data_IF_149316508882
#
_entry.id   IF_149316508882
#
_cell.length_a   1.000
_cell.length_b   1.000
_cell.length_c   1.000
_cell.angle_alpha   90.00
_cell.angle_beta   90.00
_cell.angle_gamma   90.00
#
_symmetry.space_group_name_H-M   'P 1'
#
loop_
_entity.id
_entity.type
_entity.pdbx_description
1 polymer ?
#
# COMPACT_ATOMS: atom_id res chain seq x y z
N UNK A 1 13.58 -47.05 36.85
CA UNK A 1 13.49 -48.29 36.72
C UNK A 1 11.86 -49.01 36.59
N UNK A 2 11.92 -49.58 35.90
CA UNK A 2 10.41 -50.84 35.29
C UNK A 2 9.59 -50.27 34.56
N UNK A 3 9.63 -50.70 32.65
CA UNK A 3 9.24 -51.49 32.31
C UNK A 3 7.71 -52.04 32.65
N UNK A 4 6.95 -51.72 31.83
CA UNK A 4 5.77 -52.67 31.49
C UNK A 4 5.88 -52.67 29.56
N UNK A 5 5.27 -54.15 29.10
CA UNK A 5 5.44 -54.18 27.85
C UNK A 5 3.75 -55.31 27.21
N UNK A 6 3.52 -55.69 26.27
CA UNK A 6 2.50 -56.35 25.97
C UNK A 6 1.59 -55.82 25.38
N UNK A 7 0.46 -56.17 24.21
CA UNK A 7 1.24 -56.79 23.05
C UNK A 7 0.64 -56.24 21.78
N UNK A 8 1.30 -57.12 20.70
CA UNK A 8 0.95 -56.87 19.28
C UNK A 8 -0.02 -57.05 18.61
N UNK A 9 -0.16 -56.09 17.59
CA UNK A 9 -1.60 -56.15 16.36
C UNK A 9 -1.42 -55.41 15.23
N UNK A 10 -0.83 -56.55 14.23
CA UNK A 10 -0.21 -56.34 13.12
C UNK A 10 -1.21 -55.25 11.79
N UNK A 11 -0.53 -54.81 11.53
CA UNK A 11 -1.02 -54.07 10.05
C UNK A 11 0.10 -53.78 8.81
N UNK A 12 0.75 -54.64 8.09
CA UNK A 12 1.50 -54.18 6.72
C UNK A 12 0.89 -53.56 5.86
N UNK A 13 1.07 -52.46 5.52
CA UNK A 13 1.35 -51.71 4.42
C UNK A 13 2.82 -50.93 4.43
N UNK A 14 3.89 -51.35 3.70
CA UNK A 14 4.00 -50.99 2.51
C UNK A 14 4.77 -49.92 1.69
N UNK A 15 6.29 -49.65 2.40
CA UNK A 15 6.91 -48.33 2.26
C UNK A 15 8.00 -48.87 1.24
N UNK A 16 8.10 -48.47 -0.16
CA UNK A 16 9.01 -49.44 -0.87
C UNK A 16 10.44 -47.78 -0.40
N UNK A 17 11.17 -48.70 0.26
CA UNK A 17 12.71 -48.29 -0.03
C UNK A 17 13.42 -48.01 -1.31
N UNK A 18 13.84 -47.06 -1.74
CA UNK A 18 14.74 -47.05 -3.45
C UNK A 18 15.92 -47.22 -2.70
N UNK A 19 16.43 -48.59 -2.26
CA UNK A 19 17.80 -48.86 -2.28
C UNK A 19 18.89 -48.60 -3.87
N UNK A 20 19.61 -47.69 -3.27
CA UNK A 20 20.73 -47.41 -4.11
C UNK A 20 21.59 -48.50 -4.72
N UNK A 21 20.82 -49.20 -6.15
CA UNK A 21 21.55 -49.59 -6.98
C UNK A 21 22.50 -48.98 -7.96
N UNK A 22 23.54 -49.16 -8.18
CA UNK A 22 24.92 -48.69 -9.29
C UNK A 22 24.56 -49.69 -10.07
N UNK A 23 24.06 -49.35 -11.52
CA UNK A 23 23.81 -49.84 -12.35
C UNK A 23 25.16 -50.95 -12.99
N UNK A 24 24.87 -52.16 -12.76
CA UNK A 24 26.00 -53.38 -13.32
C UNK A 24 26.00 -53.25 -14.72
N UNK A 25 27.23 -52.84 -15.55
CA UNK A 25 27.92 -53.14 -17.12
C UNK A 25 26.88 -54.02 -17.63
N UNK A 26 26.36 -53.90 -18.55
CA UNK A 26 25.89 -54.87 -19.32
C UNK A 26 27.01 -55.05 -20.41
N UNK A 27 27.76 -56.00 -20.51
CA UNK A 27 28.79 -56.74 -21.13
C UNK A 27 27.96 -57.12 -22.32
N UNK A 28 27.90 -56.13 -23.64
CA UNK A 28 27.55 -56.70 -25.09
C UNK A 28 28.65 -57.70 -25.33
N UNK A 29 28.34 -58.72 -25.44
CA UNK A 29 29.79 -59.65 -26.10
C UNK A 29 29.59 -59.14 -27.61
N UNK A 30 30.87 -58.38 -28.16
CA UNK A 30 30.77 -58.45 -29.89
C UNK A 30 30.83 -59.99 -29.85
N UNK A 31 29.92 -59.94 -31.60
CA UNK A 31 29.91 -61.17 -32.44
C UNK A 31 31.37 -61.87 -32.47
N UNK A 32 31.45 -63.39 -32.45
CA UNK A 32 32.53 -63.90 -32.78
C UNK A 32 33.55 -63.31 -33.98
N UNK A 33 34.77 -62.68 -34.35
CA UNK A 33 35.69 -62.26 -35.56
C UNK A 33 35.85 -63.31 -36.60
N UNK A 34 34.82 -63.23 -37.57
CA UNK A 34 35.13 -64.61 -38.74
C UNK A 34 36.31 -64.48 -38.96
N UNK A 35 36.64 -65.99 -39.17
CA UNK A 35 37.66 -67.01 -39.31
C UNK A 35 38.75 -65.85 -40.78
N UNK A 36 39.72 -65.13 -40.27
CA UNK A 36 40.80 -64.78 -41.59
C UNK A 36 41.14 -65.35 -42.68
N UNK A 37 41.08 -66.38 -43.29
CA UNK A 37 40.48 -66.93 -44.25
C UNK A 37 39.51 -66.88 -45.10
N UNK A 38 38.56 -66.23 -44.46
CA UNK A 38 37.31 -65.89 -45.83
C UNK A 38 36.80 -64.35 -46.14
N UNK A 39 38.45 -63.80 -45.80
CA UNK A 39 38.18 -62.38 -46.52
C UNK A 39 38.03 -62.36 -47.86
N UNK A 40 37.06 -61.92 -48.50
CA UNK A 40 36.76 -61.49 -49.89
C UNK A 40 38.10 -60.21 -49.79
N UNK A 41 38.58 -60.24 -51.16
CA UNK A 41 39.44 -58.98 -51.39
C UNK A 41 38.91 -57.72 -51.64
N UNK A 42 38.67 -56.83 -50.44
CA UNK A 42 37.71 -55.33 -51.05
C UNK A 42 38.25 -54.50 -51.65
N UNK A 43 38.54 -54.69 -53.11
CA UNK A 43 39.10 -54.08 -54.05
C UNK A 43 38.89 -52.57 -53.52
N UNK A 44 40.04 -51.95 -53.47
CA UNK A 44 39.92 -50.63 -53.07
C UNK A 44 39.14 -49.55 -53.92
N UNK A 45 38.24 -49.51 -54.24
CA UNK A 45 37.51 -47.98 -54.87
C UNK A 45 38.06 -47.11 -54.15
N UNK A 46 38.88 -46.52 -55.31
CA UNK A 46 39.31 -44.92 -54.61
C UNK A 46 37.97 -43.86 -54.35
N UNK A 47 38.56 -43.16 -53.02
CA UNK A 47 37.52 -42.56 -52.24
C UNK A 47 37.87 -41.29 -53.22
N UNK A 48 37.18 -41.18 -54.47
CA UNK A 48 36.93 -40.27 -55.19
C UNK A 48 36.46 -38.50 -54.15
N UNK A 49 37.19 -38.27 -54.06
CA UNK A 49 36.89 -36.54 -53.10
C UNK A 49 36.30 -35.72 -53.98
N UNK A 50 35.27 -35.84 -53.96
CA UNK A 50 34.41 -34.67 -54.37
C UNK A 50 34.54 -33.10 -53.71
N UNK A 51 35.06 -32.64 -54.29
CA UNK A 51 35.56 -31.25 -53.69
C UNK A 51 34.57 -30.76 -52.63
N UNK A 52 34.61 -30.53 -51.81
CA UNK A 52 33.96 -30.12 -50.97
C UNK A 52 32.49 -28.92 -51.54
N UNK A 53 31.65 -29.15 -51.54
CA UNK A 53 30.62 -28.53 -52.06
C UNK A 53 30.71 -26.73 -51.64
N UNK A 54 30.72 -25.97 -52.61
CA UNK A 54 31.07 -24.23 -52.50
C UNK A 54 30.20 -23.81 -50.86
N UNK A 55 30.65 -23.83 -50.41
CA UNK A 55 29.63 -23.23 -49.10
C UNK A 55 28.83 -22.01 -49.52
N UNK A 56 27.97 -22.20 -50.12
CA UNK A 56 27.30 -21.93 -50.72
C UNK A 56 27.18 -20.13 -50.04
N UNK A 57 27.47 -18.89 -50.27
CA UNK A 57 27.80 -18.05 -49.51
C UNK A 57 26.74 -17.78 -48.18
N UNK A 58 26.34 -18.22 -47.10
CA UNK A 58 25.12 -18.30 -46.38
C UNK A 58 24.81 -17.03 -46.42
N UNK A 59 23.78 -16.43 -46.93
CA UNK A 59 23.62 -15.01 -47.57
C UNK A 59 22.75 -14.52 -45.99
N UNK A 60 23.71 -13.74 -45.60
CA UNK A 60 23.63 -12.81 -44.24
C UNK A 60 22.25 -12.05 -43.78
N UNK A 61 21.15 -13.10 -43.83
CA UNK A 61 19.97 -12.76 -43.50
C UNK A 61 19.89 -11.26 -43.11
N UNK A 62 19.70 -10.20 -43.47
CA UNK A 62 19.64 -9.02 -43.61
C UNK A 62 18.52 -8.66 -42.35
N UNK A 63 18.89 -8.24 -41.38
CA UNK A 63 17.31 -7.57 -40.24
C UNK A 63 16.72 -6.70 -41.12
N UNK A 64 15.05 -6.90 -41.20
CA UNK A 64 14.40 -5.99 -42.24
C UNK A 64 14.45 -5.13 -41.36
N UNK A 65 14.19 -5.36 -39.94
CA UNK A 65 13.92 -3.97 -39.23
C UNK A 65 15.03 -2.97 -38.94
N UNK A 66 16.00 -3.81 -39.23
CA UNK A 66 17.43 -1.89 -39.45
C UNK A 66 17.74 -1.20 -40.50
N UNK A 67 16.52 0.20 -40.37
CA UNK A 67 16.98 1.32 -41.97
C UNK A 67 18.24 1.08 -42.37
N UNK A 68 18.28 1.51 -43.41
CA UNK A 68 19.97 1.87 -44.18
C UNK A 68 20.23 3.33 -43.69
N UNK A 69 21.13 3.83 -43.79
CA UNK A 69 21.49 5.51 -43.83
C UNK A 69 22.19 5.56 -42.34
N UNK A 70 21.53 7.07 -41.77
CA UNK A 70 21.65 7.32 -40.28
C UNK A 70 20.50 6.90 -39.72
N UNK A 71 19.62 6.69 -40.00
CA UNK A 71 18.35 5.63 -39.06
C UNK A 71 19.08 4.77 -38.81
N UNK A 72 19.66 3.68 -39.14
CA UNK A 72 20.37 2.94 -39.38
C UNK A 72 21.73 2.94 -37.95
N UNK A 73 22.19 3.77 -38.16
CA UNK A 73 23.02 4.02 -36.82
C UNK A 73 22.36 4.93 -35.90
N UNK A 74 21.86 5.03 -35.70
CA UNK A 74 20.45 5.35 -34.63
C UNK A 74 20.06 4.47 -34.01
N UNK A 75 19.45 3.16 -34.82
CA UNK A 75 19.00 2.01 -34.59
C UNK A 75 19.75 1.12 -33.82
N UNK A 76 20.95 1.17 -34.22
CA UNK A 76 21.88 0.87 -33.94
C UNK A 76 22.81 1.05 -31.88
N UNK A 77 22.58 2.38 -32.18
CA UNK A 77 22.39 2.88 -30.86
C UNK A 77 21.75 2.89 -29.97
N UNK A 78 20.29 3.42 -30.28
CA UNK A 78 19.49 2.65 -29.24
C UNK A 78 19.30 1.32 -28.64
N UNK A 79 19.77 0.41 -30.09
CA UNK A 79 19.53 -0.97 -29.57
C UNK A 79 21.22 -1.50 -28.28
N UNK A 80 22.19 -0.61 -28.43
CA UNK A 80 23.11 -0.75 -27.80
C UNK A 80 23.37 -1.35 -26.31
N UNK A 81 23.97 -2.14 -26.14
CA UNK A 81 24.09 -3.17 -24.85
C UNK A 81 24.63 -1.88 -23.86
N UNK A 82 26.06 -1.32 -24.17
CA UNK A 82 26.33 -0.35 -24.08
C UNK A 82 25.63 0.86 -23.11
N UNK A 83 24.61 1.38 -23.71
CA UNK A 83 23.76 2.36 -23.37
C UNK A 83 22.48 1.02 -22.76
N UNK A 84 21.90 -0.18 -22.50
CA UNK A 84 21.47 -0.46 -21.85
C UNK A 84 22.57 -0.36 -20.39
N UNK A 85 23.39 -1.28 -20.34
CA UNK A 85 24.09 -0.79 -18.90
C UNK A 85 24.26 0.58 -18.27
N UNK A 86 24.18 1.55 -19.04
CA UNK A 86 24.25 2.85 -18.62
C UNK A 86 23.25 3.35 -18.06
N UNK A 87 21.99 2.88 -18.78
CA UNK A 87 20.44 3.08 -18.25
C UNK A 87 20.17 2.30 -16.95
N UNK A 88 20.61 0.90 -17.06
CA UNK A 88 20.22 0.40 -15.83
C UNK A 88 21.19 0.48 -14.68
N UNK A 89 22.03 1.13 -15.12
CA UNK A 89 23.24 1.78 -13.53
C UNK A 89 22.59 2.96 -13.19
N UNK A 90 21.85 4.05 -14.01
CA UNK A 90 21.06 5.55 -13.86
C UNK A 90 19.99 4.88 -12.87
N UNK A 91 19.16 3.86 -13.53
CA UNK A 91 18.15 3.49 -12.53
C UNK A 91 18.40 2.85 -11.00
N UNK A 92 19.73 1.86 -10.98
CA UNK A 92 20.37 0.94 -10.02
C UNK A 92 20.30 2.49 -8.96
N UNK A 93 21.41 3.18 -9.15
CA UNK A 93 21.74 4.55 -8.27
C UNK A 93 20.46 5.64 -7.80
N UNK A 94 19.50 5.72 -8.62
CA UNK A 94 18.31 6.27 -8.37
C UNK A 94 17.12 5.67 -7.39
N UNK A 95 17.34 4.23 -7.69
CA UNK A 95 16.47 3.42 -6.64
C UNK A 95 17.26 3.19 -4.87
N UNK A 96 18.91 3.36 -5.16
CA UNK A 96 19.46 3.47 -4.35
C UNK A 96 19.25 4.43 -3.39
N UNK A 97 19.25 5.71 -3.96
CA UNK A 97 19.06 6.98 -3.51
C UNK A 97 17.80 7.11 -3.28
N UNK A 98 16.68 6.84 -3.71
CA UNK A 98 15.34 6.88 -3.40
C UNK A 98 15.40 5.64 -2.44
N UNK A 99 15.67 5.12 -1.60
CA UNK A 99 15.70 4.18 -0.79
C UNK A 99 16.44 4.19 0.45
N UNK A 100 17.69 4.72 0.48
CA UNK A 100 18.13 5.84 1.59
C UNK A 100 17.18 7.57 1.83
N UNK A 101 16.52 8.28 0.99
CA UNK A 101 15.95 9.36 1.55
C UNK A 101 14.43 8.21 1.82
N UNK A 102 13.45 7.69 1.20
CA UNK A 102 12.44 7.05 1.94
C UNK A 102 13.44 6.73 3.44
N UNK A 103 13.70 6.17 3.98
CA UNK A 103 14.57 6.23 5.12
C UNK A 103 14.95 6.73 5.79
N UNK A 104 15.40 8.23 5.40
CA UNK A 104 15.73 9.12 6.34
C UNK A 104 14.57 10.07 6.81
N UNK A 105 13.22 9.67 5.77
CA UNK A 105 12.50 10.80 5.51
C UNK A 105 11.42 9.88 5.30
N UNK A 106 10.54 10.11 4.74
CA UNK A 106 9.18 9.67 4.38
C UNK A 106 9.37 8.56 3.27
N UNK A 107 8.28 7.47 3.05
CA UNK A 107 7.80 6.63 1.53
C UNK A 107 7.24 7.89 0.49
N UNK A 108 6.87 8.85 1.27
CA UNK A 108 5.75 9.74 0.25
C UNK A 108 6.39 11.19 -0.21
N UNK A 109 7.65 11.55 0.32
CA UNK A 109 8.54 12.23 0.48
C UNK A 109 9.46 11.77 -0.97
N UNK A 110 9.83 10.65 -0.79
CA UNK A 110 10.72 9.58 -1.88
C UNK A 110 10.28 9.14 -3.21
N UNK A 111 8.67 9.26 -3.48
CA UNK A 111 7.71 8.83 -4.29
C UNK A 111 7.45 10.69 -4.96
N UNK A 112 7.91 11.48 -4.52
CA UNK A 112 7.31 12.65 -4.75
C UNK A 112 8.28 13.28 -5.71
N UNK A 113 9.45 13.40 -4.95
CA UNK A 113 11.27 13.48 -5.51
C UNK A 113 11.51 13.03 -6.53
N UNK A 114 11.37 11.90 -6.69
CA UNK A 114 12.06 10.77 -7.37
C UNK A 114 10.70 10.19 -8.42
N UNK A 115 9.89 9.08 -7.97
CA UNK A 115 9.38 8.17 -8.47
C UNK A 115 8.36 8.65 -9.12
N UNK A 116 7.65 10.10 -8.60
CA UNK A 116 6.43 10.72 -9.53
C UNK A 116 6.95 11.71 -10.20
N UNK A 117 8.14 12.02 -10.86
CA UNK A 117 8.85 12.68 -11.58
C UNK A 117 8.84 12.40 -13.57
N UNK A 118 8.61 13.39 -14.55
CA UNK A 118 8.87 13.79 -15.58
C UNK A 118 9.80 12.88 -16.14
N UNK A 119 11.16 13.05 -15.31
CA UNK A 119 12.67 12.47 -15.81
C UNK A 119 12.75 11.30 -15.31
N UNK A 120 12.46 10.29 -14.12
CA UNK A 120 12.14 9.44 -13.73
C UNK A 120 10.99 8.74 -14.75
N UNK A 121 10.13 9.01 -15.14
CA UNK A 121 9.25 8.67 -16.38
C UNK A 121 10.24 8.58 -17.89
N UNK A 122 10.79 9.56 -18.01
CA UNK A 122 11.44 9.98 -19.49
C UNK A 122 12.89 8.80 -18.94
N UNK A 123 13.30 8.24 -18.46
CA UNK A 123 14.34 7.10 -17.80
C UNK A 123 14.11 6.35 -18.36
N UNK A 124 12.69 5.21 -17.40
CA UNK A 124 11.77 4.18 -17.80
C UNK A 124 11.80 4.13 -19.20
N UNK A 125 11.10 5.15 -20.02
CA UNK A 125 10.89 4.93 -20.99
C UNK A 125 11.72 4.94 -22.54
N UNK A 126 13.59 5.66 -22.12
CA UNK A 126 15.26 5.34 -22.36
C UNK A 126 15.11 3.94 -22.13
N UNK A 127 14.52 3.48 -21.39
CA UNK A 127 14.99 2.11 -20.91
C UNK A 127 13.65 1.01 -21.90
N UNK A 128 12.55 1.15 -21.82
CA UNK A 128 11.61 0.26 -22.75
C UNK A 128 11.95 0.50 -24.12
N UNK A 129 12.49 1.92 -24.77
CA UNK A 129 12.82 2.24 -26.12
C UNK A 129 14.18 1.10 -25.91
N UNK A 130 15.36 1.49 -25.39
CA UNK A 130 16.61 0.53 -25.73
C UNK A 130 16.40 -1.33 -25.47
N UNK A 131 15.69 -1.43 -24.93
CA UNK A 131 14.77 -2.59 -24.62
C UNK A 131 14.35 -3.48 -26.39
N UNK A 132 13.59 -2.41 -26.44
CA UNK A 132 12.32 -2.98 -28.23
C UNK A 132 13.56 -3.02 -29.03
N UNK A 133 14.70 -1.66 -28.89
CA UNK A 133 15.36 -1.98 -30.15
C UNK A 133 16.62 -2.89 -30.24
N UNK A 134 17.02 -3.21 -29.22
CA UNK A 134 17.75 -4.35 -28.49
C UNK A 134 17.49 -5.57 -28.97
N UNK A 135 15.91 -5.80 -28.84
CA UNK A 135 15.31 -6.66 -29.13
C UNK A 135 14.91 -6.99 -30.72
N UNK A 136 14.60 -6.13 -31.07
CA UNK A 136 14.39 -5.96 -33.12
C UNK A 136 15.63 -6.38 -33.47
N UNK A 137 17.02 -5.78 -32.79
CA UNK A 137 18.33 -5.68 -33.41
C UNK A 137 18.63 -7.34 -33.80
N UNK A 138 18.03 -8.03 -33.03
CA UNK A 138 18.39 -9.74 -33.17
C UNK A 138 17.50 -10.42 -33.78
N UNK A 139 17.01 -10.10 -34.43
CA UNK A 139 16.15 -10.69 -35.65
C UNK A 139 17.24 -11.18 -36.71
N UNK A 140 16.19 -12.59 -37.13
CA UNK A 140 15.77 -13.53 -37.02
C UNK A 140 15.41 -13.94 -35.82
N UNK A 141 14.95 -14.66 -34.57
CA UNK A 141 14.36 -15.11 -33.24
C UNK A 141 14.37 -16.76 -33.89
N UNK A 142 15.51 -17.71 -33.37
CA UNK A 142 15.61 -18.91 -33.74
C UNK A 142 14.78 -19.39 -32.56
N UNK A 143 14.03 -20.73 -32.69
CA UNK A 143 13.44 -21.60 -31.84
C UNK A 143 14.18 -21.24 -30.66
N UNK A 144 15.43 -21.87 -30.76
CA UNK A 144 16.84 -21.98 -29.62
C UNK A 144 16.87 -20.69 -28.35
N UNK A 145 16.77 -19.15 -28.96
CA UNK A 145 16.41 -18.00 -28.18
C UNK A 145 15.22 -17.44 -27.95
N UNK A 146 14.41 -18.63 -27.72
CA UNK A 146 13.07 -18.22 -26.89
C UNK A 146 12.90 -17.40 -26.03
N UNK A 147 14.28 -18.25 -25.03
CA UNK A 147 14.01 -17.35 -23.56
C UNK A 147 14.52 -16.03 -23.26
N UNK A 148 15.55 -15.30 -24.77
CA UNK A 148 15.80 -14.26 -24.64
C UNK A 148 14.89 -13.57 -25.07
N UNK A 149 13.78 -14.21 -25.99
CA UNK A 149 12.23 -13.26 -26.33
C UNK A 149 11.49 -13.00 -25.56
N UNK A 150 11.53 -13.99 -24.83
CA UNK A 150 10.61 -13.96 -23.21
C UNK A 150 10.76 -13.18 -22.58
N UNK A 151 12.21 -13.08 -22.02
CA UNK A 151 12.14 -12.43 -20.96
C UNK A 151 12.36 -11.04 -21.31
N UNK A 152 12.50 -10.13 -22.74
CA UNK A 152 12.17 -9.41 -23.22
C UNK A 152 11.16 -8.41 -23.39
N UNK A 153 10.27 -9.49 -23.77
CA UNK A 153 8.80 -9.23 -23.57
C UNK A 153 8.50 -9.13 -22.40
N UNK A 154 8.39 -10.10 -21.24
CA UNK A 154 8.22 -9.67 -19.93
C UNK A 154 8.26 -8.54 -18.93
N UNK A 155 9.98 -7.94 -19.41
CA UNK A 155 10.12 -6.38 -19.34
C UNK A 155 9.51 -5.79 -19.73
N UNK A 156 9.37 -5.90 -20.86
CA UNK A 156 8.63 -4.69 -21.84
C UNK A 156 7.11 -4.25 -21.22
N UNK A 157 6.54 -5.78 -20.42
CA UNK A 157 5.24 -5.85 -20.47
C UNK A 157 5.47 -4.93 -18.84
N UNK A 158 5.83 -5.39 -18.04
CA UNK A 158 6.19 -4.73 -16.58
C UNK A 158 6.43 -3.20 -16.71
N UNK A 159 7.43 -2.71 -17.59
CA UNK A 159 7.38 -1.64 -17.66
C UNK A 159 6.39 -0.72 -18.43
N UNK A 160 5.59 -1.37 -19.51
CA UNK A 160 4.22 -0.75 -19.84
C UNK A 160 3.51 -0.83 -19.04
N UNK A 161 3.11 -1.70 -18.16
CA UNK A 161 2.03 -1.90 -16.84
C UNK A 161 2.38 -0.68 -15.72
N UNK A 162 3.89 -0.38 -15.41
CA UNK A 162 4.17 0.36 -14.51
C UNK A 162 3.68 1.89 -15.28
N UNK A 163 4.31 1.87 -16.40
CA UNK A 163 3.85 3.46 -16.96
C UNK A 163 2.27 3.76 -17.15
N UNK A 164 1.64 2.99 -17.31
CA UNK A 164 0.03 3.04 -16.96
C UNK A 164 -0.44 3.22 -15.84
N UNK A 165 -0.03 2.67 -14.66
CA UNK A 165 -0.40 2.73 -13.35
C UNK A 165 0.38 3.86 -12.60
N UNK A 166 1.09 4.74 -13.27
CA UNK A 166 2.04 5.79 -12.63
C UNK A 166 1.09 7.02 -13.06
N UNK A 167 0.29 6.80 -14.59
CA UNK A 167 -0.66 7.83 -15.02
C UNK A 167 -2.01 8.04 -14.80
N UNK A 168 -2.21 6.69 -14.54
CA UNK A 168 -3.88 6.69 -14.19
C UNK A 168 -4.26 5.72 -13.19
N UNK A 169 -3.01 5.53 -11.86
CA UNK A 169 -3.27 4.46 -10.72
C UNK A 169 -3.60 5.35 -9.34
N UNK A 170 -4.50 5.29 -9.36
CA UNK A 170 -4.87 5.29 -7.69
C UNK A 170 -4.41 5.02 -6.51
N UNK A 171 -3.84 5.87 -5.77
CA UNK A 171 -2.78 5.11 -4.59
C UNK A 171 -3.94 5.53 -3.31
N UNK A 172 -4.31 4.54 -2.32
CA UNK A 172 -4.77 4.94 -1.02
C UNK A 172 -4.87 3.94 0.23
N UNK A 173 -5.08 4.18 0.82
CA UNK A 173 -5.06 3.36 2.55
C UNK A 173 -6.55 2.84 2.48
N UNK A 174 -6.55 1.29 3.23
CA UNK A 174 -7.88 0.91 3.64
C UNK A 174 -7.56 0.11 4.72
N UNK A 175 -8.18 0.85 5.73
CA UNK A 175 -7.46 -0.41 6.79
C UNK A 175 -9.19 -1.21 7.17
N UNK A 176 -8.76 -2.55 7.35
CA UNK A 176 -9.82 -3.27 7.28
C UNK A 176 -9.80 -4.37 8.27
N UNK A 177 -10.37 -4.55 9.53
CA UNK A 177 -10.51 -4.85 10.57
C UNK A 177 -11.56 -6.37 9.87
N UNK A 178 -11.40 -7.77 11.16
CA UNK A 178 -11.72 -9.01 10.52
C UNK A 178 -12.95 -8.82 10.93
N UNK A 179 -14.05 -9.59 9.65
CA UNK A 179 -15.48 -9.76 9.53
C UNK A 179 -16.34 -7.96 9.00
N UNK A 180 -14.99 -7.28 9.55
CA UNK A 180 -15.30 -5.80 8.24
C UNK A 180 -15.61 -6.10 6.88
N UNK A 181 -16.51 -4.89 5.97
CA UNK A 181 -16.39 -4.91 4.46
C UNK A 181 -16.52 -3.25 4.40
N UNK A 182 -15.37 -2.80 3.67
CA UNK A 182 -15.31 -1.43 3.39
C UNK A 182 -15.29 -1.51 2.12
N UNK A 183 -15.95 0.01 1.11
CA UNK A 183 -15.98 0.20 0.18
C UNK A 183 -15.59 1.14 -0.35
N UNK A 184 -14.57 1.92 0.46
CA UNK A 184 -13.91 3.30 0.52
C UNK A 184 -12.49 2.94 0.78
N UNK A 185 -11.80 4.07 -0.25
CA UNK A 185 -10.13 3.82 0.23
C UNK A 185 -10.13 5.58 0.69
N UNK A 186 -8.96 5.75 1.56
CA UNK A 186 -8.53 6.95 2.33
C UNK A 186 -7.47 7.35 1.37
N UNK A 187 -7.77 8.09 0.19
CA UNK A 187 -6.08 9.17 -0.23
C UNK A 187 -5.64 10.04 0.41
N UNK A 188 -4.21 9.59 0.12
CA UNK A 188 -3.16 10.57 1.15
C UNK A 188 -2.66 11.76 0.30
N UNK A 189 -3.75 12.45 -0.52
CA UNK A 189 -3.72 13.75 -1.01
C UNK A 189 -3.91 14.79 -0.12
N UNK A 190 -3.52 16.13 0.19
CA UNK A 190 -3.49 16.80 1.35
C UNK A 190 -4.07 17.79 0.51
N UNK A 191 -5.39 17.59 0.70
CA UNK A 191 -6.47 18.81 1.19
C UNK A 191 -6.78 19.73 1.88
N UNK A 192 -6.78 20.87 1.55
CA UNK A 192 -7.22 21.84 2.54
C UNK A 192 -8.89 21.68 3.00
N UNK A 193 -9.92 21.12 3.88
CA UNK A 193 -11.01 21.25 4.37
C UNK A 193 -11.36 22.26 5.24
N UNK A 194 -12.42 23.37 5.08
CA UNK A 194 -12.89 24.25 6.12
C UNK A 194 -14.30 23.71 6.38
N UNK A 195 -14.72 23.43 7.92
CA UNK A 195 -15.94 23.49 8.53
C UNK A 195 -16.74 24.13 9.12
N UNK A 196 -18.05 24.15 9.13
CA UNK A 196 -18.51 25.43 10.06
C UNK A 196 -18.50 24.81 11.45
N UNK A 197 -18.11 25.40 12.23
CA UNK A 197 -18.52 24.88 13.71
C UNK A 197 -19.93 24.41 14.34
N UNK A 198 -20.08 23.13 14.79
CA UNK A 198 -21.07 22.58 15.12
C UNK A 198 -22.39 21.73 13.63
N UNK A 199 -21.72 21.74 12.92
CA UNK A 199 -22.27 21.23 11.06
C UNK A 199 -21.69 19.87 11.42
N UNK A 200 -22.86 18.94 11.41
CA UNK A 200 -22.05 17.30 11.20
C UNK A 200 -21.23 17.25 10.65
N UNK A 201 -20.45 16.69 10.23
CA UNK A 201 -18.98 16.18 9.50
C UNK A 201 -19.25 15.95 8.41
N UNK A 202 -20.70 15.39 7.95
CA UNK A 202 -21.01 14.61 6.99
C UNK A 202 -21.34 15.88 5.99
N UNK A 203 -21.92 17.12 6.63
CA UNK A 203 -22.43 17.89 5.30
C UNK A 203 -21.63 19.16 4.79
N UNK A 204 -20.62 18.84 4.17
CA UNK A 204 -19.68 20.12 3.16
C UNK A 204 -18.54 20.42 4.02
N UNK A 205 -17.14 19.45 3.89
CA UNK A 205 -15.94 19.63 2.88
C UNK A 205 -16.18 20.04 1.65
N UNK A 206 -16.05 21.29 1.73
CA UNK A 206 -15.41 22.27 0.87
C UNK A 206 -14.20 22.06 0.40
N UNK A 207 -13.29 21.14 -0.45
CA UNK A 207 -11.67 20.82 -0.79
C UNK A 207 -11.29 21.25 -1.83
N UNK A 208 -10.35 21.77 -1.49
CA UNK A 208 -9.53 21.69 -2.54
C UNK A 208 -8.18 21.23 -2.71
N UNK A 209 -7.89 20.47 -4.25
CA UNK A 209 -6.92 19.95 -4.10
C UNK A 209 -5.74 21.05 -3.83
N UNK A 210 -4.45 20.49 -3.13
CA UNK A 210 -3.15 21.98 -2.78
C UNK A 210 -2.71 21.49 -4.23
N UNK A 211 -2.62 22.66 -4.64
CA UNK A 211 -2.39 22.54 -6.78
C UNK A 211 -0.52 22.59 -5.36
N UNK A 212 0.43 21.77 -5.51
CA UNK A 212 1.93 21.74 -5.14
C UNK A 212 2.54 22.45 -5.36
N UNK A 213 3.23 24.35 -4.51
CA UNK A 213 3.66 25.08 -4.81
C UNK A 213 4.76 24.57 -3.15
N UNK A 214 5.65 25.56 -2.97
CA UNK A 214 5.91 26.29 -2.04
C UNK A 214 5.52 27.32 -1.22
N UNK A 215 4.31 27.95 -1.40
CA UNK A 215 3.56 29.00 -0.85
C UNK A 215 4.80 29.62 0.40
N UNK A 216 5.08 30.91 -0.49
CA UNK A 216 5.84 31.53 0.65
C UNK A 216 5.29 33.24 0.58
N UNK A 217 6.10 33.41 1.87
CA UNK A 217 5.15 34.65 2.28
C UNK A 217 5.23 36.15 0.92
N UNK A 218 6.04 35.69 -0.09
CA UNK A 218 6.37 35.95 -1.28
C UNK A 218 5.69 35.72 -2.18
N UNK A 219 4.86 34.52 -2.92
CA UNK A 219 3.77 33.65 -3.34
C UNK A 219 3.43 32.98 -2.34
N UNK A 220 1.81 33.46 -1.75
CA UNK A 220 1.23 32.64 -1.51
C UNK A 220 0.00 32.03 -2.49
N UNK A 221 -0.63 31.09 -2.16
CA UNK A 221 -1.24 30.33 -3.05
C UNK A 221 -3.00 30.30 -2.55
N UNK A 222 -3.78 30.56 -2.88
CA UNK A 222 -5.43 31.22 -2.47
C UNK A 222 -6.09 30.51 -3.45
N UNK A 223 -6.84 29.27 -2.19
CA UNK A 223 -7.79 28.20 -2.66
C UNK A 223 -9.02 29.16 -2.21
N UNK A 224 -9.92 28.47 -3.31
CA UNK A 224 -11.31 29.58 -3.37
C UNK A 224 -12.02 27.81 -2.87
N UNK A 225 -13.13 28.28 -2.17
CA UNK A 225 -13.70 27.50 -1.48
C UNK A 225 -15.16 27.92 -2.25
N UNK A 226 -15.85 26.91 -2.79
CA UNK A 226 -17.03 27.76 -3.83
C UNK A 226 -18.30 27.63 -3.11
N UNK A 227 -18.69 26.41 -2.35
CA UNK A 227 -19.45 25.89 -1.60
C UNK A 227 -19.90 27.01 -0.51
N UNK A 228 -18.61 27.56 0.18
CA UNK A 228 -18.97 28.12 1.15
C UNK A 228 -18.55 29.78 1.50
N UNK A 229 -18.63 30.30 -0.07
CA UNK A 229 -17.99 31.56 -0.47
C UNK A 229 -16.76 31.45 0.06
N UNK A 230 -16.07 30.94 0.30
CA UNK A 230 -14.56 31.54 1.45
C UNK A 230 -13.63 31.25 0.77
N UNK A 231 -12.42 31.79 1.04
CA UNK A 231 -11.39 32.33 -0.17
C UNK A 231 -10.04 31.62 1.54
N UNK A 232 -9.03 30.95 1.17
CA UNK A 232 -8.54 30.53 1.88
C UNK A 232 -6.93 30.89 0.92
N UNK A 233 -5.80 31.82 1.58
CA UNK A 233 -4.46 32.47 1.90
C UNK A 233 -3.47 31.27 2.72
N UNK A 234 -2.76 30.53 2.08
CA UNK A 234 -1.50 29.65 1.98
C UNK A 234 -0.44 30.45 1.59
N UNK A 235 -0.27 30.85 2.94
CA UNK A 235 1.47 32.09 2.99
C UNK A 235 3.04 31.51 3.29
N UNK A 236 2.71 29.84 3.75
CA UNK A 236 3.75 29.24 4.14
C UNK A 236 3.54 27.60 3.98
N UNK A 237 4.23 26.90 3.37
CA UNK A 237 4.68 25.42 3.56
C UNK A 237 5.79 25.42 4.29
N UNK A 238 5.32 24.49 5.71
CA UNK A 238 6.74 24.08 6.15
C UNK A 238 6.64 22.44 6.18
N UNK A 239 7.68 21.87 5.41
CA UNK A 239 7.38 20.50 5.55
C UNK A 239 8.57 19.99 7.03
N UNK A 240 7.76 19.28 7.56
CA UNK A 240 8.79 18.40 8.49
C UNK A 240 8.44 19.04 9.86
N UNK A 241 7.36 19.57 9.85
CA UNK A 241 6.79 20.02 11.00
C UNK A 241 6.81 19.66 12.25
N UNK A 242 7.07 19.42 13.52
CA UNK A 242 6.63 18.67 14.27
C UNK A 242 5.46 19.34 15.31
N UNK A 243 4.89 18.35 15.89
CA UNK A 243 3.82 18.80 16.64
C UNK A 243 3.89 19.30 17.86
N UNK A 244 4.34 20.05 18.94
CA UNK A 244 4.60 20.31 20.25
C UNK A 244 2.88 20.79 21.17
N UNK A 245 2.63 19.45 21.51
CA UNK A 245 1.49 20.13 22.42
C UNK A 245 1.81 20.86 23.88
N UNK A 246 1.45 21.89 24.28
CA UNK A 246 1.97 22.34 25.78
C UNK A 246 1.01 22.68 26.48
N UNK A 247 0.53 22.31 27.68
CA UNK A 247 -0.39 22.61 28.49
C UNK A 247 -0.12 23.99 29.57
N UNK A 248 -0.42 25.39 29.19
CA UNK A 248 -0.14 26.63 30.42
C UNK A 248 -1.59 26.65 30.84
N UNK A 249 -1.09 26.87 32.27
CA UNK A 249 -2.52 27.42 33.08
C UNK A 249 -2.36 29.07 32.81
N UNK A 250 -2.96 29.21 31.66
CA UNK A 250 -2.71 31.11 30.93
C UNK A 250 -4.43 31.18 31.18
N UNK A 251 -5.64 30.38 31.54
CA UNK A 251 -6.72 30.94 31.58
C UNK A 251 -7.21 31.80 32.91
N UNK A 252 -8.08 32.50 32.35
CA UNK A 252 -8.69 33.78 32.98
C UNK A 252 -9.83 32.84 34.27
N UNK A 253 -10.13 31.84 33.38
CA UNK A 253 -11.45 31.40 34.22
C UNK A 253 -10.71 30.05 34.94
N UNK A 254 -11.26 29.40 35.81
CA UNK A 254 -11.36 28.17 36.35
C UNK A 254 -11.54 26.63 35.43
N UNK A 255 -10.76 26.13 34.92
CA UNK A 255 -10.55 25.08 33.76
C UNK A 255 -9.36 24.16 34.52
N UNK A 256 -10.36 23.11 35.12
CA UNK A 256 -9.42 21.95 35.35
C UNK A 256 -8.98 20.82 34.63
N UNK A 257 -7.77 20.96 34.82
CA UNK A 257 -6.86 19.62 34.17
C UNK A 257 -6.53 18.58 34.78
N UNK A 258 -6.50 17.35 34.20
CA UNK A 258 -5.77 16.09 34.79
C UNK A 258 -4.83 15.34 33.64
N UNK A 259 -3.96 15.53 34.08
CA UNK A 259 -2.56 14.89 33.54
C UNK A 259 -2.77 13.30 33.94
N UNK A 260 -2.68 11.96 33.13
CA UNK A 260 -2.55 11.08 33.44
C UNK A 260 -1.65 10.05 32.83
N UNK A 261 -0.83 9.43 33.76
CA UNK A 261 -0.22 7.72 33.19
C UNK A 261 -0.41 6.87 33.51
N UNK A 262 -0.41 5.86 32.45
CA UNK A 262 -0.24 4.45 32.61
C UNK A 262 0.67 3.53 32.23
N UNK A 263 1.48 3.43 33.16
CA UNK A 263 2.64 2.58 33.25
C UNK A 263 2.38 0.54 33.06
N UNK A 264 3.01 0.56 32.31
CA UNK A 264 2.99 -1.17 32.27
C UNK A 264 4.27 -1.65 32.60
N UNK A 265 3.87 -2.69 34.14
CA UNK A 265 5.36 -3.39 34.64
C UNK A 265 6.35 -3.91 34.45
N UNK A 266 5.72 -3.90 33.24
CA UNK A 266 7.18 -4.62 32.28
C UNK A 266 7.81 -4.01 31.48
N UNK A 267 6.57 -3.41 30.64
CA UNK A 267 6.86 -2.21 29.16
C UNK A 267 7.33 -0.97 29.57
N UNK A 268 7.50 -0.33 30.91
CA UNK A 268 7.49 1.02 30.75
C UNK A 268 5.67 1.56 30.35
N UNK A 269 5.92 3.12 30.36
CA UNK A 269 4.94 3.72 29.61
C UNK A 269 3.88 3.64 28.57
N UNK A 270 2.86 3.31 28.43
CA UNK A 270 2.00 2.62 27.87
C UNK A 270 0.95 3.87 27.19
N UNK A 271 0.38 4.59 28.02
CA UNK A 271 -0.06 6.15 27.65
C UNK A 271 0.27 7.20 28.53
N UNK A 272 0.20 8.30 27.97
CA UNK A 272 0.59 9.41 28.65
C UNK A 272 -0.92 10.62 28.25
N UNK A 273 -1.05 11.57 28.96
CA UNK A 273 -2.43 12.78 28.54
C UNK A 273 -3.03 13.28 29.12
N UNK A 274 -3.14 14.61 28.60
CA UNK A 274 -3.94 15.95 29.57
C UNK A 274 -5.15 15.72 28.80
N UNK A 275 -6.30 15.46 30.38
CA UNK A 275 -7.77 15.48 29.92
C UNK A 275 -8.16 16.83 30.52
N UNK A 276 -9.01 17.70 30.12
CA UNK A 276 -9.68 18.90 30.85
C UNK A 276 -11.28 18.86 30.18
N UNK A 277 -11.57 18.55 31.21
CA UNK A 277 -13.58 18.18 30.83
C UNK A 277 -14.58 19.68 30.58
N UNK A 278 -13.81 20.59 30.60
CA UNK A 278 -13.85 22.05 30.32
C UNK A 278 -13.86 22.36 28.52
N UNK A 279 -12.91 21.33 28.67
CA UNK A 279 -12.51 21.76 26.89
C UNK A 279 -13.51 21.11 26.15
N UNK A 280 -14.19 21.41 24.77
CA UNK A 280 -14.46 20.64 23.70
C UNK A 280 -13.05 19.66 23.02
N UNK A 281 -14.20 18.04 23.20
CA UNK A 281 -12.90 17.30 22.65
C UNK A 281 -11.99 16.81 23.15
N UNK A 282 -11.30 17.51 24.10
CA UNK A 282 -9.94 17.33 25.15
C UNK A 282 -10.64 16.26 26.62
N UNK A 283 -12.10 16.21 26.92
CA UNK A 283 -12.59 15.39 28.03
C UNK A 283 -12.24 13.80 27.84
N UNK A 284 -11.81 13.58 26.55
CA UNK A 284 -11.33 12.10 26.57
C UNK A 284 -10.28 11.42 25.72
N UNK A 285 -9.62 10.22 26.22
CA UNK A 285 -8.66 9.62 25.08
C UNK A 285 -9.09 8.30 24.98
N UNK A 286 -8.69 7.93 23.80
CA UNK A 286 -8.74 6.76 23.34
C UNK A 286 -7.58 5.79 23.37
N UNK A 287 -7.71 4.70 23.51
CA UNK A 287 -7.15 3.42 24.09
C UNK A 287 -6.99 2.41 23.18
N UNK A 288 -8.01 2.33 22.31
CA UNK A 288 -8.03 1.40 21.68
C UNK A 288 -9.80 0.76 22.05
N UNK A 289 -9.57 -0.35 23.08
CA UNK A 289 -10.68 -1.35 23.80
C UNK A 289 -11.30 -0.62 25.45
N UNK A 290 -10.01 0.75 25.45
CA UNK A 290 -10.64 1.15 26.23
C UNK A 290 -10.68 2.69 26.46
N UNK A 291 -11.34 3.66 26.74
CA UNK A 291 -11.45 5.31 26.65
C UNK A 291 -10.78 5.49 28.46
N UNK A 292 -10.61 6.66 28.20
CA UNK A 292 -9.87 7.74 29.87
C UNK A 292 -11.60 8.53 29.29
N UNK A 293 -12.05 9.47 30.35
CA UNK A 293 -12.92 9.84 30.51
C UNK A 293 -12.81 10.89 31.75
N UNK A 294 -12.41 12.07 31.72
CA UNK A 294 -12.65 13.00 32.44
C UNK A 294 -13.56 14.42 32.25
N UNK A 295 -14.91 13.67 33.50
CA UNK A 295 -16.14 14.37 33.34
C UNK A 295 -16.00 14.88 35.16
N UNK A 296 -16.46 16.66 35.14
CA UNK A 296 -16.78 17.59 36.25
C UNK A 296 -18.24 17.60 36.52
N UNK A 297 -18.37 16.48 37.65
CA UNK A 297 -19.58 16.21 38.49
C UNK A 297 -20.12 17.41 38.78
N UNK A 298 -21.92 17.36 38.46
CA UNK A 298 -22.45 18.96 39.16
C UNK A 298 -22.83 18.25 40.74
N UNK A 299 -22.63 17.58 41.53
CA UNK A 299 -23.40 17.44 42.82
C UNK A 299 -22.83 15.42 42.86
N UNK A 300 -23.04 15.29 44.00
CA UNK A 300 -23.29 13.75 44.65
C UNK A 300 -23.75 12.76 43.97
N UNK A 301 -24.97 13.21 43.51
CA UNK A 301 -25.76 12.36 43.17
C UNK A 301 -25.45 11.84 41.36
N UNK A 302 -24.96 12.87 40.94
CA UNK A 302 -24.15 12.94 39.19
C UNK A 302 -22.80 11.76 39.52
N UNK A 303 -22.34 12.25 40.38
CA UNK A 303 -20.98 11.99 40.99
C UNK A 303 -20.61 10.01 41.07
N UNK A 304 -22.39 9.99 41.85
CA UNK A 304 -22.60 8.30 42.21
C UNK A 304 -23.30 7.81 41.08
N UNK A 305 -24.06 8.26 39.69
CA UNK A 305 -24.32 7.96 38.49
C UNK A 305 -23.14 7.69 37.69
N UNK A 306 -21.87 8.91 38.12
CA UNK A 306 -21.05 8.23 36.63
C UNK A 306 -19.97 7.60 37.22
N UNK A 307 -20.09 6.83 38.48
CA UNK A 307 -19.31 5.56 39.10
C UNK A 307 -19.97 4.66 39.13
N UNK A 308 -21.02 4.35 38.60
CA UNK A 308 -22.08 3.27 38.42
C UNK A 308 -21.65 2.50 37.17
N UNK A 309 -21.53 1.52 37.28
CA UNK A 309 -21.30 0.62 36.12
C UNK A 309 -21.83 0.66 34.98
N UNK A 310 -21.60 0.82 34.24
CA UNK A 310 -22.68 0.85 33.03
C UNK A 310 -23.48 0.07 32.56
N UNK A 311 -24.88 -0.14 32.37
CA UNK A 311 -25.73 -0.74 32.12
C UNK A 311 -25.26 -1.64 31.07
N UNK A 312 -25.42 -3.23 31.56
CA UNK A 312 -25.23 -3.80 30.24
C UNK A 312 -25.09 -3.55 28.96
N UNK A 313 -24.96 -3.76 28.08
CA UNK A 313 -25.00 -3.15 26.99
C UNK A 313 -26.22 -4.73 26.11
N UNK A 314 -27.27 -4.17 26.34
CA UNK A 314 -28.44 -5.49 25.62
C UNK A 314 -28.16 -5.13 24.07
N UNK A 315 -27.99 -6.69 23.65
CA UNK A 315 -27.78 -6.79 22.24
C UNK A 315 -29.22 -6.34 20.85
N UNK A 316 -28.88 -5.44 20.22
CA UNK A 316 -30.04 -4.70 19.95
C UNK A 316 -30.43 -3.09 20.60
N UNK A 317 -29.86 -3.10 21.45
CA UNK A 317 -29.89 -1.63 21.91
C UNK A 317 -29.28 -0.42 21.35
N UNK A 318 -30.00 0.13 20.45
CA UNK A 318 -29.35 1.17 19.90
C UNK A 318 -28.85 2.82 20.55
N UNK A 319 -29.10 2.46 21.93
CA UNK A 319 -28.72 3.85 22.79
C UNK A 319 -29.67 4.83 22.68
N UNK A 320 -29.64 5.48 24.09
CA UNK A 320 -30.64 6.53 23.99
C UNK A 320 -29.74 8.30 23.86
N UNK A 321 -30.32 8.76 23.14
CA UNK A 321 -30.10 10.28 22.97
C UNK A 321 -30.50 10.77 24.14
N UNK A 322 -29.89 11.44 24.37
CA UNK A 322 -29.82 12.21 25.96
C UNK A 322 -29.78 14.49 25.31
N UNK A 323 -30.85 14.81 25.73
CA UNK A 323 -30.31 16.10 25.46
C UNK A 323 -30.80 17.05 26.42
N UNK A 324 -29.78 17.55 26.45
CA UNK A 324 -29.84 18.82 27.95
C UNK A 324 -30.22 20.14 27.00
N UNK A 325 -31.47 20.57 27.77
CA UNK A 325 -31.98 22.28 27.59
C UNK A 325 -31.07 23.33 28.13
N UNK A 326 -30.35 24.34 27.56
CA UNK A 326 -28.94 25.29 28.07
C UNK A 326 -30.15 26.21 29.12
N UNK A 327 -31.59 26.23 28.68
CA UNK A 327 -32.08 27.29 29.14
C UNK A 327 -33.07 26.93 30.89
N UNK A 328 -33.17 25.89 30.78
CA UNK A 328 -33.59 25.12 31.48
C UNK A 328 -33.28 23.99 32.41
N UNK A 329 -32.15 23.49 31.88
CA UNK A 329 -31.28 22.51 32.85
C UNK A 329 -31.73 20.57 32.40
N UNK A 330 -33.05 20.52 31.71
CA UNK A 330 -33.89 19.60 31.93
C UNK A 330 -33.07 18.41 30.50
N UNK A 331 -33.14 17.62 31.15
CA UNK A 331 -32.41 16.60 30.36
C UNK A 331 -33.51 15.91 29.51
N UNK A 332 -33.82 15.07 28.40
CA UNK A 332 -34.95 14.51 27.70
C UNK A 332 -34.44 13.31 27.36
N UNK A 333 -34.17 12.10 27.61
CA UNK A 333 -33.50 10.85 26.85
C UNK A 333 -34.55 9.98 26.03
N UNK A 334 -33.95 9.76 24.67
CA UNK A 334 -34.56 9.71 23.57
C UNK A 334 -34.25 8.31 22.67
N UNK A 335 -34.55 7.10 22.68
CA UNK A 335 -34.53 6.06 22.94
C UNK A 335 -34.32 6.33 20.63
N UNK A 336 -32.94 6.03 20.34
CA UNK A 336 -32.04 6.04 19.06
C UNK A 336 -32.88 4.77 18.29
N UNK A 337 -33.42 3.61 18.52
CA UNK A 337 -34.20 2.68 17.61
C UNK A 337 -35.54 3.04 17.18
N UNK A 338 -35.84 3.57 17.83
CA UNK A 338 -37.28 4.33 18.09
C UNK A 338 -37.20 5.85 16.95
N UNK A 339 -36.11 6.72 17.06
CA UNK A 339 -35.73 7.76 16.66
C UNK A 339 -35.41 8.10 14.94
N UNK A 340 -35.04 6.44 14.83
CA UNK A 340 -34.56 6.15 13.40
C UNK A 340 -35.49 5.59 12.40
N UNK A 341 -37.17 5.05 13.05
CA UNK A 341 -37.82 4.84 12.34
C UNK A 341 -38.91 5.86 12.34
N UNK A 342 -39.24 6.81 13.24
CA UNK A 342 -40.28 7.39 13.10
C UNK A 342 -39.59 8.96 14.00
N UNK A 343 -40.29 10.06 13.61
CA UNK A 343 -39.68 11.40 14.01
C UNK A 343 -40.29 11.32 15.49
N UNK A 344 -39.34 11.26 16.50
CA UNK A 344 -40.04 11.29 17.97
C UNK A 344 -39.70 12.73 18.92
N UNK A 345 -41.07 12.93 19.30
CA UNK A 345 -41.45 14.24 19.77
C UNK A 345 -40.57 14.46 21.02
N UNK A 346 -39.50 15.61 20.97
CA UNK A 346 -39.46 15.70 22.51
C UNK A 346 -40.33 16.67 23.48
N UNK A 347 -39.98 15.76 24.23
CA UNK A 347 -41.12 16.31 25.21
C UNK A 347 -40.99 17.79 26.01
N UNK A 348 -41.97 18.79 26.62
CA UNK A 348 -42.02 19.80 26.64
C UNK A 348 -41.48 20.76 24.98
N UNK A 349 -41.46 20.71 24.04
CA UNK A 349 -41.13 21.40 22.90
C UNK A 349 -42.35 20.93 22.58
N UNK A 350 -42.21 21.77 21.04
CA UNK A 350 -43.16 21.21 19.40
C UNK A 350 -41.70 21.12 18.59
N UNK A 351 -40.58 20.44 19.38
CA UNK A 351 -39.95 19.97 17.93
C UNK A 351 -40.16 18.47 18.27
N UNK A 352 -39.66 17.78 17.05
CA UNK A 352 -39.12 15.97 17.05
C UNK A 352 -38.00 15.95 16.41
N UNK A 353 -37.55 14.76 16.86
CA UNK A 353 -36.62 14.25 16.43
C UNK A 353 -36.30 12.89 15.62
N UNK A 354 -35.68 13.01 14.58
CA UNK A 354 -35.77 11.96 13.54
C UNK A 354 -34.13 11.81 13.10
N UNK A 355 -33.59 10.28 13.94
CA UNK A 355 -31.95 10.23 13.70
C UNK A 355 -31.75 9.24 12.32
N UNK A 356 -30.87 9.99 11.25
CA UNK A 356 -31.37 9.87 9.92
C UNK A 356 -30.38 8.66 9.95
N UNK A 357 -29.12 8.40 10.46
CA UNK A 357 -28.01 7.75 10.30
C UNK A 357 -27.27 7.55 11.46
N UNK A 358 -26.74 6.23 12.37
CA UNK A 358 -26.03 6.16 13.23
C UNK A 358 -24.18 5.82 12.62
N UNK A 359 -23.61 6.50 13.22
CA UNK A 359 -22.19 6.23 12.73
C UNK A 359 -21.34 5.53 14.15
N UNK A 360 -20.93 4.51 13.85
CA UNK A 360 -19.68 4.26 14.86
C UNK A 360 -18.46 5.14 15.05
N UNK A 361 -18.03 5.42 16.62
CA UNK A 361 -17.35 6.08 16.80
C UNK A 361 -15.78 5.91 16.17
N UNK A 362 -15.37 4.34 15.24
CA UNK A 362 -14.36 4.01 14.49
C UNK A 362 -14.05 5.21 13.44
N UNK A 363 -14.90 5.75 12.64
CA UNK A 363 -14.66 6.43 11.91
C UNK A 363 -14.52 8.25 12.71
N UNK A 364 -14.49 8.71 13.62
CA UNK A 364 -14.00 9.94 14.19
C UNK A 364 -12.52 9.98 14.34
N UNK A 365 -11.23 10.60 14.07
CA UNK A 365 -10.21 10.85 15.29
C UNK A 365 -10.51 11.94 16.04
N UNK A 366 -9.61 12.24 17.05
CA UNK A 366 -9.98 13.21 17.83
C UNK A 366 -10.24 14.25 18.15
N UNK A 367 -10.37 15.03 16.52
CA UNK A 367 -11.01 15.91 16.52
C UNK A 367 -12.26 16.32 15.83
N UNK A 368 -12.74 14.99 15.37
CA UNK A 368 -13.99 14.54 15.08
C UNK A 368 -14.03 14.70 13.73
N UNK A 369 -13.07 14.07 13.01
CA UNK A 369 -12.70 14.25 11.58
C UNK A 369 -12.96 13.13 11.12
N UNK A 370 -13.41 12.64 10.27
CA UNK A 370 -13.64 11.16 9.41
C UNK A 370 -11.90 11.22 9.01
N UNK A 371 -11.82 9.62 9.93
CA UNK A 371 -10.16 9.12 9.87
C UNK A 371 -10.03 7.70 8.32
#
# INVERSE_FOLDING_TARGET
MAKNRVPAGAAKTGVKERTNGKPRAAEHRLPPVADPAEAVPVEAVPLEYTEPLPISAARKRRNPFRPNGFAGRIFDFLGSLQLAVILLSILGLVCIAGTIYESSYTARLAQRLIYRTYWFDLLLTAIFVNVVFATLARFPWPFIKTGFLITHLGVLTILVGSLISHRYGVEGQMMLQEGQSKDRIQLSNSFIGIQEVGSPVRHRFDTVEVEWGQPSPEKPQAYEFKELGLKAIVDGFYPDSDFEEIWKNDSPAPNPAVRFAIDNSGMGRIAEGWLAPGMVGRDRTNLGPATILAKAAKDEEDLARLLAPPPPKTEGDMGTLELTFADSGRSVSIDVGRAMKEPVPVEATELSILVTERMEAGYLNEAGILA
#
